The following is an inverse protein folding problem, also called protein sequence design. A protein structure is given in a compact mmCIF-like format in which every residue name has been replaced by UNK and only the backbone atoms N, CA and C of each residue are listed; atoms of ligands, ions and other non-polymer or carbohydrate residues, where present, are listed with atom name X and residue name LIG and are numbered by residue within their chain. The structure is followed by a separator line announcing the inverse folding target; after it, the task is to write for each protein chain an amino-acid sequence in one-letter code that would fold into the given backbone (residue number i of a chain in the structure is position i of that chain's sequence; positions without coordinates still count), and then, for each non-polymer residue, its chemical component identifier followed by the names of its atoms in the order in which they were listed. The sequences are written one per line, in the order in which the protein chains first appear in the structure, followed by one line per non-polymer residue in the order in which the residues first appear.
data_IF_385134406385
#
_entry.id   IF_385134406385
#
_cell.length_a   1.000
_cell.length_b   1.000
_cell.length_c   1.000
_cell.angle_alpha   90.00
_cell.angle_beta   90.00
_cell.angle_gamma   90.00
#
_symmetry.space_group_name_H-M   'P 1'
#
loop_
_entity.id
_entity.type
_entity.pdbx_description
1 polymer ?
#
# COMPACT_ATOMS: atom_id res chain seq x y z
N UNK A 1 21.47 32.03 -8.42
CA UNK A 1 22.46 31.12 -9.15
C UNK A 1 21.81 29.59 -9.01
N UNK A 2 20.90 29.25 -8.18
CA UNK A 2 20.43 27.79 -7.96
C UNK A 2 19.58 27.50 -9.00
N UNK A 3 19.02 28.04 -9.78
CA UNK A 3 17.86 27.75 -11.20
C UNK A 3 18.60 26.99 -12.24
N UNK A 4 19.81 27.34 -12.37
CA UNK A 4 20.70 27.20 -13.48
C UNK A 4 20.85 24.90 -13.53
N UNK A 5 21.47 25.43 -11.80
CA UNK A 5 21.75 24.22 -11.52
C UNK A 5 20.85 22.93 -11.33
N UNK A 6 19.49 23.42 -11.38
CA UNK A 6 18.22 22.55 -11.18
C UNK A 6 17.80 22.00 -12.35
N UNK A 7 18.11 22.79 -13.85
CA UNK A 7 17.84 22.33 -14.99
C UNK A 7 18.85 21.31 -15.74
N UNK A 8 20.10 21.21 -15.26
CA UNK A 8 20.48 20.42 -15.77
C UNK A 8 20.77 19.01 -14.89
N UNK A 9 19.87 18.80 -13.96
CA UNK A 9 20.01 17.48 -13.14
C UNK A 9 18.73 17.08 -14.04
N UNK A 10 17.36 17.41 -14.15
CA UNK A 10 16.82 17.15 -15.18
C UNK A 10 16.91 16.60 -16.49
N UNK A 11 18.15 17.61 -17.74
CA UNK A 11 18.33 16.84 -18.62
C UNK A 11 19.23 15.77 -18.39
N UNK A 12 19.67 15.19 -17.11
CA UNK A 12 20.51 14.02 -17.17
C UNK A 12 19.53 13.18 -16.67
N UNK A 13 18.27 12.77 -16.45
CA UNK A 13 17.24 11.62 -16.14
C UNK A 13 17.06 11.25 -17.36
N UNK A 14 17.34 11.60 -18.72
CA UNK A 14 17.28 10.69 -19.66
C UNK A 14 18.83 9.81 -20.41
N UNK A 15 19.94 10.55 -19.69
CA UNK A 15 20.83 9.79 -19.75
C UNK A 15 21.22 8.52 -18.56
N UNK A 16 19.90 8.39 -18.49
CA UNK A 16 20.04 7.62 -16.69
C UNK A 16 19.08 5.93 -17.72
N UNK A 17 18.45 6.58 -18.58
CA UNK A 17 18.27 5.41 -19.85
C UNK A 17 19.30 4.00 -19.70
N UNK A 18 20.26 4.38 -19.96
CA UNK A 18 21.45 2.97 -20.14
C UNK A 18 22.08 3.03 -18.97
N UNK A 19 22.05 2.10 -17.97
CA UNK A 19 23.56 2.16 -16.92
C UNK A 19 24.35 1.97 -17.26
N UNK A 20 25.18 2.84 -16.75
CA UNK A 20 26.92 3.11 -16.98
C UNK A 20 27.08 3.32 -15.48
N UNK A 21 28.89 3.53 -15.42
CA UNK A 21 29.87 3.56 -14.19
C UNK A 21 29.11 4.23 -13.15
N UNK A 22 28.80 5.69 -13.71
CA UNK A 22 28.50 6.66 -13.27
C UNK A 22 27.03 6.86 -12.43
N UNK A 23 26.16 5.86 -13.37
CA UNK A 23 24.58 5.21 -12.62
C UNK A 23 24.13 5.47 -11.53
N UNK A 24 25.36 4.76 -10.08
CA UNK A 24 25.16 4.44 -8.93
C UNK A 24 25.38 5.97 -8.25
N UNK A 25 26.24 6.93 -8.83
CA UNK A 25 26.29 8.22 -8.75
C UNK A 25 25.39 9.31 -8.13
N UNK A 26 24.42 9.01 -10.25
CA UNK A 26 23.49 10.16 -10.31
C UNK A 26 22.54 9.92 -9.69
N UNK A 27 21.74 8.46 -9.57
CA UNK A 27 21.08 7.88 -8.33
C UNK A 27 20.80 8.09 -7.14
N UNK A 28 22.40 7.88 -6.35
CA UNK A 28 22.57 8.37 -4.61
C UNK A 28 22.16 9.80 -4.38
N UNK A 29 22.94 10.62 -5.45
CA UNK A 29 22.64 12.31 -5.56
C UNK A 29 21.22 12.49 -5.52
N UNK A 30 20.44 12.13 -6.62
CA UNK A 30 18.65 12.21 -6.53
C UNK A 30 18.13 11.75 -5.68
N UNK A 31 18.57 10.52 -5.03
CA UNK A 31 17.14 10.42 -4.03
C UNK A 31 18.22 11.34 -2.41
N UNK A 32 19.18 11.82 -2.39
CA UNK A 32 19.90 12.99 -1.07
C UNK A 32 18.94 14.15 -1.67
N UNK A 33 18.96 14.94 -2.78
CA UNK A 33 18.31 15.49 -3.43
C UNK A 33 17.04 16.07 -3.40
N UNK A 34 16.32 14.70 -3.41
CA UNK A 34 14.51 14.78 -3.35
C UNK A 34 13.95 14.74 -1.76
N UNK A 35 14.69 14.06 -0.88
CA UNK A 35 14.77 13.88 0.13
C UNK A 35 15.00 14.84 1.27
N UNK A 36 15.98 15.50 1.46
CA UNK A 36 16.53 16.42 1.78
C UNK A 36 16.24 17.71 1.09
N UNK A 37 16.77 17.92 -0.33
CA UNK A 37 16.70 19.22 -1.10
C UNK A 37 15.27 19.46 -1.43
N UNK A 38 14.09 18.76 -1.53
CA UNK A 38 12.95 18.96 -1.78
C UNK A 38 12.08 18.39 -0.48
N UNK A 39 12.33 18.36 0.54
CA UNK A 39 12.10 17.53 1.83
C UNK A 39 11.05 16.79 1.74
N UNK A 40 11.44 15.39 0.78
CA UNK A 40 10.32 14.23 0.73
C UNK A 40 10.39 13.58 1.54
N UNK A 41 9.08 13.32 2.03
CA UNK A 41 9.21 11.31 2.95
C UNK A 41 10.00 10.61 2.41
N UNK A 42 10.77 9.76 3.35
CA UNK A 42 11.06 8.24 3.14
C UNK A 42 10.41 7.09 2.22
N UNK A 43 9.05 7.08 2.34
CA UNK A 43 8.31 6.72 0.78
C UNK A 43 8.33 7.31 -0.19
N UNK A 44 9.10 8.26 -0.85
CA UNK A 44 9.56 8.69 -2.02
C UNK A 44 10.86 7.86 -2.15
N UNK A 45 12.29 7.95 -1.35
CA UNK A 45 13.21 7.13 -1.61
C UNK A 45 13.04 5.84 -1.75
N UNK A 46 12.19 5.18 -1.49
CA UNK A 46 11.97 3.71 -1.72
C UNK A 46 11.22 3.50 -2.82
N UNK A 47 9.99 4.38 -3.38
CA UNK A 47 9.68 4.48 -4.48
C UNK A 47 10.60 4.88 -5.71
N UNK A 48 11.52 5.60 -5.31
CA UNK A 48 12.22 5.73 -6.28
C UNK A 48 13.48 4.55 -6.95
N UNK A 49 13.95 4.11 -5.89
CA UNK A 49 14.68 3.42 -5.71
C UNK A 49 14.12 2.08 -6.65
N UNK A 50 12.34 1.60 -6.31
CA UNK A 50 12.06 0.73 -6.49
C UNK A 50 11.53 0.89 -8.31
N UNK A 51 11.56 2.08 -8.64
CA UNK A 51 10.89 2.33 -10.02
C UNK A 51 12.53 2.39 -11.00
N UNK A 52 13.72 2.83 -10.97
CA UNK A 52 14.60 2.70 -11.38
C UNK A 52 14.67 1.04 -11.46
N UNK A 53 15.15 0.41 -10.27
CA UNK A 53 15.49 -0.88 -10.32
C UNK A 53 14.88 -1.82 -11.14
N UNK A 54 13.22 -2.03 -11.05
CA UNK A 54 12.44 -1.84 -12.35
C UNK A 54 12.63 -1.56 -13.56
N UNK A 55 13.11 -0.29 -14.02
CA UNK A 55 12.96 0.36 -15.63
C UNK A 55 14.63 -0.56 -15.81
N UNK A 56 15.56 -0.26 -15.15
CA UNK A 56 16.74 -1.32 -15.30
C UNK A 56 16.55 -2.84 -15.81
N UNK A 57 15.87 -3.28 -14.77
CA UNK A 57 14.69 -4.42 -15.06
C UNK A 57 14.81 -4.90 -16.17
N UNK A 58 14.02 -4.46 -17.13
CA UNK A 58 13.35 -4.32 -17.98
C UNK A 58 14.35 -4.00 -19.12
N UNK A 59 15.20 -3.32 -19.45
CA UNK A 59 15.75 -2.89 -20.35
C UNK A 59 15.99 -3.54 -21.73
N UNK A 60 17.06 -4.55 -21.18
CA UNK A 60 18.16 -5.01 -21.68
C UNK A 60 18.32 -6.58 -21.85
N UNK A 61 16.94 -7.19 -21.69
CA UNK A 61 16.99 -8.85 -21.35
C UNK A 61 17.07 -9.15 -19.81
N UNK A 62 18.36 -9.96 -19.52
CA UNK A 62 18.65 -10.02 -18.39
C UNK A 62 20.15 -9.56 -17.99
N UNK A 63 20.31 -8.57 -18.94
CA UNK A 63 22.05 -8.01 -18.68
C UNK A 63 22.24 -6.80 -17.52
N UNK A 64 21.20 -6.27 -17.06
CA UNK A 64 21.04 -5.39 -16.19
C UNK A 64 20.36 -6.40 -15.04
N UNK A 65 20.48 -7.67 -14.61
CA UNK A 65 19.62 -8.55 -13.53
C UNK A 65 20.93 -8.72 -12.27
N UNK A 66 20.85 -8.78 -11.19
CA UNK A 66 21.72 -9.11 -10.05
C UNK A 66 22.83 -8.28 -9.98
N UNK A 67 23.60 -8.46 -9.13
CA UNK A 67 24.53 -7.46 -8.40
C UNK A 67 25.55 -6.35 -9.47
N UNK A 68 25.48 -5.56 -9.22
CA UNK A 68 26.01 -4.32 -10.14
C UNK A 68 27.70 -4.62 -9.92
N UNK A 69 28.65 -5.20 -11.03
CA UNK A 69 29.70 -5.69 -11.03
C UNK A 69 30.18 -5.11 -12.68
N UNK A 70 31.77 -4.96 -12.26
CA UNK A 70 31.82 -5.09 -14.03
C UNK A 70 32.60 -6.37 -14.26
N UNK A 71 32.11 -6.68 -15.16
CA UNK A 71 32.52 -7.76 -16.36
C UNK A 71 33.52 -8.09 -17.06
N UNK A 72 34.98 -8.59 -16.49
CA UNK A 72 36.02 -8.17 -17.55
C UNK A 72 35.90 -8.71 -18.85
N UNK A 73 35.57 -9.66 -18.80
CA UNK A 73 35.06 -10.70 -20.30
C UNK A 73 34.22 -9.93 -21.27
N UNK A 74 33.34 -9.52 -21.13
CA UNK A 74 32.30 -8.60 -21.58
C UNK A 74 33.44 -6.91 -21.42
N UNK A 75 34.15 -6.50 -21.16
CA UNK A 75 34.50 -5.26 -20.87
C UNK A 75 33.24 -4.35 -20.52
N UNK A 76 32.34 -4.74 -19.76
CA UNK A 76 30.93 -4.36 -19.65
C UNK A 76 30.50 -4.52 -18.03
N UNK A 77 30.27 -2.94 -17.61
CA UNK A 77 29.31 -3.09 -16.65
C UNK A 77 27.99 -4.12 -16.75
N UNK A 78 27.59 -4.63 -15.68
CA UNK A 78 26.37 -5.97 -15.70
C UNK A 78 25.88 -5.69 -14.29
N UNK A 79 24.44 -6.25 -14.55
CA UNK A 79 23.56 -6.17 -13.18
C UNK A 79 23.29 -4.82 -13.08
N UNK A 80 22.32 -4.74 -11.62
CA UNK A 80 21.71 -3.32 -11.57
C UNK A 80 22.39 -2.44 -10.57
N UNK A 81 22.54 -1.07 -10.96
CA UNK A 81 23.12 0.03 -10.71
C UNK A 81 22.23 0.02 -9.11
N UNK A 82 21.17 0.06 -9.16
CA UNK A 82 20.61 0.15 -7.75
C UNK A 82 20.85 -0.65 -6.92
N UNK A 83 21.41 -1.93 -7.40
CA UNK A 83 22.17 -3.09 -6.10
C UNK A 83 23.39 -2.75 -5.86
N UNK A 84 24.04 -1.38 -5.99
CA UNK A 84 25.16 -1.01 -5.94
C UNK A 84 25.76 -0.78 -4.44
N UNK A 85 26.84 -0.96 -3.65
CA UNK A 85 27.25 -0.55 -2.65
C UNK A 85 26.91 0.63 -2.01
N UNK A 86 26.86 1.82 -3.24
CA UNK A 86 26.87 2.91 -2.95
C UNK A 86 25.18 3.37 -2.62
N UNK A 87 24.33 2.67 -3.37
CA UNK A 87 22.93 3.32 -3.46
C UNK A 87 22.85 2.63 -2.35
N UNK A 88 22.95 1.27 -1.97
CA UNK A 88 22.39 0.77 -0.48
C UNK A 88 23.20 1.62 0.75
N UNK A 89 24.14 1.76 0.51
CA UNK A 89 24.86 2.73 1.97
C UNK A 89 24.03 4.52 1.24
N UNK A 90 23.66 4.52 0.58
CA UNK A 90 22.99 5.92 0.60
C UNK A 90 21.56 5.64 1.01
N UNK A 91 20.94 4.67 0.88
CA UNK A 91 19.33 4.33 1.57
C UNK A 91 19.46 3.86 2.70
N UNK A 92 21.06 3.12 3.59
CA UNK A 92 20.53 3.22 5.06
C UNK A 92 20.87 4.57 5.87
N UNK A 93 21.81 5.61 5.09
CA UNK A 93 22.03 6.69 5.31
C UNK A 93 20.54 7.60 5.62
N UNK A 94 19.97 7.68 4.35
CA UNK A 94 18.65 8.42 4.54
C UNK A 94 17.51 7.37 5.42
N UNK A 95 17.40 6.60 5.78
CA UNK A 95 16.65 5.71 6.71
C UNK A 95 17.35 5.71 8.11
N UNK A 96 18.30 5.92 8.45
CA UNK A 96 18.72 6.40 10.07
C UNK A 96 18.37 7.74 9.95
N UNK A 97 18.65 8.85 9.17
CA UNK A 97 18.31 10.23 9.49
C UNK A 97 16.63 10.30 9.66
N UNK A 98 15.86 9.71 8.92
CA UNK A 98 14.17 9.55 8.51
C UNK A 98 13.84 9.33 9.74
N UNK A 99 14.56 8.12 10.43
CA UNK A 99 13.85 7.40 11.32
C UNK A 99 14.51 8.04 12.95
N UNK A 100 15.88 8.56 12.54
CA UNK A 100 16.24 9.53 13.88
C UNK A 100 15.46 10.96 14.13
N UNK A 101 14.67 11.48 13.24
CA UNK A 101 13.61 12.52 13.23
C UNK A 101 12.29 12.29 13.46
N UNK A 102 12.59 11.14 14.40
CA UNK A 102 11.07 10.81 15.42
C UNK A 102 9.97 11.16 14.07
N UNK A 103 9.87 10.80 12.99
CA UNK A 103 8.67 10.50 12.67
C UNK A 103 7.30 9.95 13.34
N UNK A 104 6.68 10.79 13.71
CA UNK A 104 5.35 10.88 14.60
C UNK A 104 5.00 9.10 13.35
N UNK A 105 4.93 8.41 14.26
CA UNK A 105 4.34 6.57 13.53
C UNK A 105 2.66 7.37 12.96
N UNK A 106 2.58 7.77 11.63
CA UNK A 106 1.52 8.18 10.91
C UNK A 106 0.87 7.12 10.53
N UNK A 107 0.74 5.85 10.65
CA UNK A 107 -0.11 4.81 11.04
C UNK A 107 -1.52 5.24 10.88
N UNK A 108 -2.16 5.06 9.85
CA UNK A 108 -3.69 5.27 10.42
C UNK A 108 -4.43 4.49 11.65
N UNK A 109 -4.81 5.09 12.27
CA UNK A 109 -5.47 4.79 14.03
C UNK A 109 -6.37 4.13 13.38
N UNK A 110 -6.83 2.84 14.17
CA UNK A 110 -8.22 2.30 14.32
C UNK A 110 -9.28 3.48 14.59
N UNK A 111 -10.06 3.19 13.98
CA UNK A 111 -11.50 4.02 13.84
C UNK A 111 -12.05 3.65 15.31
N UNK A 112 -12.26 4.90 16.32
CA UNK A 112 -12.80 4.31 17.31
C UNK A 112 -14.14 4.40 17.67
N UNK A 113 -15.40 3.96 18.26
CA UNK A 113 -16.41 3.76 18.98
C UNK A 113 -17.35 4.86 18.46
N UNK A 114 -16.45 5.80 19.58
CA UNK A 114 -17.14 7.19 19.05
C UNK A 114 -17.06 8.01 18.24
N UNK A 115 -16.07 7.83 17.23
CA UNK A 115 -16.54 8.41 15.91
C UNK A 115 -17.21 7.44 14.97
N UNK A 116 -17.29 6.23 14.93
CA UNK A 116 -18.13 5.38 14.68
C UNK A 116 -20.00 5.53 15.04
N UNK A 117 -19.88 5.70 16.02
CA UNK A 117 -21.20 6.47 16.55
C UNK A 117 -21.66 7.95 16.06
N UNK A 118 -20.16 8.67 16.03
CA UNK A 118 -21.08 10.27 15.37
C UNK A 118 -21.47 9.87 13.87
N UNK A 119 -20.41 9.07 13.26
CA UNK A 119 -20.73 8.80 12.11
C UNK A 119 -22.44 8.13 11.23
N UNK A 120 -22.50 7.50 12.50
CA UNK A 120 -24.34 6.69 12.35
C UNK A 120 -25.14 7.40 12.89
N UNK A 121 -24.81 8.58 14.14
CA UNK A 121 -25.93 9.51 14.26
C UNK A 121 -26.17 10.32 13.30
N UNK A 122 -25.05 10.87 12.72
CA UNK A 122 -25.25 11.87 11.12
C UNK A 122 -26.04 10.71 10.17
N UNK A 123 -25.58 9.39 9.60
CA UNK A 123 -26.22 8.49 9.12
C UNK A 123 -28.18 8.68 9.35
N UNK A 124 -28.20 8.67 10.26
CA UNK A 124 -29.14 8.32 11.53
C UNK A 124 -30.24 9.59 10.70
N UNK A 125 -29.91 10.86 11.48
CA UNK A 125 -30.42 12.11 10.91
C UNK A 125 -30.73 12.13 9.49
N UNK A 126 -30.16 11.71 8.80
CA UNK A 126 -30.14 11.72 7.32
C UNK A 126 -31.21 10.68 6.73
N UNK A 127 -31.05 9.57 6.81
CA UNK A 127 -31.89 8.21 6.75
C UNK A 127 -32.05 7.31 7.91
N UNK A 128 -33.13 8.00 8.66
CA UNK A 128 -33.74 7.11 9.71
C UNK A 128 -34.09 5.30 9.34
N UNK A 129 -33.97 4.97 10.43
CA UNK A 129 -34.22 3.55 10.48
C UNK A 129 -35.68 3.52 9.78
N UNK A 130 -36.85 4.02 10.25
CA UNK A 130 -37.81 4.37 10.02
C UNK A 130 -38.06 4.23 8.48
N UNK A 131 -37.21 4.61 7.60
CA UNK A 131 -37.64 5.10 6.53
C UNK A 131 -37.11 3.87 5.55
N UNK A 132 -35.77 2.54 6.08
CA UNK A 132 -35.43 1.93 5.57
C UNK A 132 -36.78 0.65 4.49
N UNK A 133 -37.52 0.49 5.54
CA UNK A 133 -38.79 -0.22 4.50
C UNK A 133 -39.63 0.50 4.36
N UNK A 134 -39.81 1.74 4.09
CA UNK A 134 -40.70 2.43 3.23
C UNK A 134 -40.51 2.69 1.83
N UNK A 135 -41.00 2.30 1.26
CA UNK A 135 -41.05 2.62 -0.74
C UNK A 135 -40.78 4.36 -0.98
N UNK A 136 -39.64 4.28 -1.81
CA UNK A 136 -38.95 5.18 -1.88
C UNK A 136 -39.82 5.65 -3.64
N UNK A 137 -40.40 7.03 -3.46
CA UNK A 137 -41.17 7.25 -4.31
C UNK A 137 -40.10 8.28 -5.65
N UNK A 138 -39.41 8.36 -5.41
CA UNK A 138 -38.60 8.83 -6.22
C UNK A 138 -36.74 8.54 -6.18
N UNK A 139 -36.44 8.44 -7.33
CA UNK A 139 -35.07 8.21 -8.00
C UNK A 139 -33.76 8.48 -6.93
N UNK A 140 -33.87 9.56 -6.45
CA UNK A 140 -33.11 10.40 -6.00
C UNK A 140 -33.08 9.79 -4.17
N UNK A 141 -34.07 9.72 -3.40
CA UNK A 141 -34.40 9.12 -2.15
C UNK A 141 -33.91 7.11 -2.43
N UNK A 142 -34.20 6.80 -3.47
CA UNK A 142 -33.36 5.55 -3.50
C UNK A 142 -32.15 5.43 -3.53
N UNK A 143 -31.51 6.52 -3.91
CA UNK A 143 -29.96 6.43 -4.26
C UNK A 143 -29.68 7.11 -2.85
N UNK A 144 -30.34 8.22 -2.26
CA UNK A 144 -29.87 8.87 -0.88
C UNK A 144 -29.95 7.56 0.11
N UNK A 145 -30.87 7.00 0.24
CA UNK A 145 -31.39 5.34 1.17
C UNK A 145 -29.93 4.22 0.51
N UNK A 146 -29.83 3.59 -0.14
CA UNK A 146 -28.93 2.70 -1.02
C UNK A 146 -27.89 2.91 -0.38
N UNK A 147 -27.15 4.90 -0.64
CA UNK A 147 -25.52 5.06 -0.11
C UNK A 147 -25.63 5.01 1.16
N UNK A 148 -26.72 5.54 2.33
CA UNK A 148 -26.67 5.28 3.76
C UNK A 148 -26.34 3.70 3.94
N UNK A 149 -27.23 3.32 3.65
CA UNK A 149 -27.33 1.71 3.94
C UNK A 149 -26.29 0.96 3.68
N UNK A 150 -25.43 0.95 2.24
CA UNK A 150 -24.61 0.64 2.06
C UNK A 150 -23.18 1.12 2.76
N UNK A 151 -22.92 2.64 3.40
CA UNK A 151 -22.38 3.14 4.03
C UNK A 151 -22.07 2.20 5.88
N UNK A 152 -23.16 2.30 6.14
CA UNK A 152 -23.38 1.90 7.01
C UNK A 152 -23.11 0.05 7.30
N UNK A 153 -23.52 -0.11 6.65
CA UNK A 153 -23.20 -2.17 6.12
C UNK A 153 -22.08 -1.98 6.29
N UNK A 154 -21.08 -1.20 5.30
CA UNK A 154 -19.89 -1.23 5.27
C UNK A 154 -18.58 -0.88 6.19
N UNK A 155 -19.25 0.29 7.15
CA UNK A 155 -18.35 0.75 8.41
C UNK A 155 -18.47 -0.18 9.48
N UNK A 156 -20.02 -0.73 9.75
CA UNK A 156 -19.97 -1.64 10.96
C UNK A 156 -18.93 -3.19 10.67
N UNK A 157 -19.19 -3.62 9.67
CA UNK A 157 -18.94 -5.03 9.29
C UNK A 157 -17.40 -4.59 9.15
N UNK A 158 -16.47 -3.73 8.66
CA UNK A 158 -14.92 -3.33 8.54
C UNK A 158 -14.78 -2.95 10.43
N UNK A 159 -15.34 -2.45 10.79
CA UNK A 159 -15.00 -2.05 12.10
C UNK A 159 -15.42 -3.49 13.69
N UNK A 160 -16.15 -4.36 12.68
CA UNK A 160 -16.08 -6.14 13.20
C UNK A 160 -15.48 -6.30 13.46
N UNK A 161 -15.06 -7.05 12.37
CA UNK A 161 -14.25 -8.20 11.44
C UNK A 161 -12.68 -7.50 11.34
N UNK A 162 -12.55 -6.49 11.59
CA UNK A 162 -10.99 -5.56 11.17
C UNK A 162 -10.29 -5.64 9.42
N UNK A 163 -11.52 -5.70 9.18
CA UNK A 163 -11.13 -6.08 7.31
C UNK A 163 -10.62 -4.56 6.89
N UNK A 164 -9.73 -4.87 5.99
CA UNK A 164 -8.84 -3.78 4.88
C UNK A 164 -10.18 -3.60 4.05
N UNK A 165 -10.56 -1.91 3.42
CA UNK A 165 -11.35 -1.87 2.76
C UNK A 165 -11.55 -2.96 1.70
N UNK A 166 -10.22 -3.21 0.74
CA UNK A 166 -10.15 -4.02 -0.43
C UNK A 166 -10.81 -4.97 -0.43
N UNK A 167 -10.32 -5.75 0.66
CA UNK A 167 -11.05 -6.99 1.25
C UNK A 167 -12.45 -7.01 1.81
N UNK A 168 -13.75 -6.25 2.36
CA UNK A 168 -14.54 -5.34 2.19
C UNK A 168 -15.53 -5.15 1.12
N UNK A 169 -14.34 -5.40 0.11
CA UNK A 169 -15.33 -4.23 -1.04
C UNK A 169 -15.59 -5.95 -2.36
N UNK A 170 -14.75 -6.98 -1.95
CA UNK A 170 -14.71 -8.08 -2.41
C UNK A 170 -16.19 -9.74 -1.71
N UNK A 171 -16.31 -8.81 -0.63
CA UNK A 171 -17.80 -10.00 0.06
C UNK A 171 -18.74 -9.56 -0.71
N UNK A 172 -18.93 -11.07 -1.20
CA UNK A 172 -19.86 -11.72 -1.70
C UNK A 172 -21.39 -12.09 -1.15
N UNK A 173 -22.59 -12.56 -1.33
CA UNK A 173 -23.67 -13.16 -1.12
C UNK A 173 -23.07 -15.08 -0.09
N UNK A 174 -22.01 -15.26 -1.22
CA UNK A 174 -22.11 -16.46 -1.02
C UNK A 174 -20.71 -16.70 0.36
N UNK A 175 -20.59 -15.66 0.41
CA UNK A 175 -19.48 -15.70 1.50
C UNK A 175 -20.07 -15.22 3.12
N UNK A 176 -21.46 -15.37 2.85
CA UNK A 176 -22.43 -15.10 4.17
C UNK A 176 -23.38 -16.34 4.29
N UNK A 177 -23.37 -17.06 5.55
CA UNK A 177 -24.15 -18.38 5.81
C UNK A 177 -24.94 -17.89 6.87
N UNK A 178 -26.63 -17.61 6.65
CA UNK A 178 -27.19 -17.15 8.01
C UNK A 178 -27.80 -18.50 8.42
N UNK A 179 -28.79 -18.86 9.48
CA UNK A 179 -29.31 -19.08 10.25
C UNK A 179 -28.52 -20.85 10.43
N UNK A 180 -27.61 -20.05 11.14
CA UNK A 180 -26.61 -21.30 12.14
C UNK A 180 -26.48 -21.64 13.67
N UNK A 181 -26.83 -22.31 14.21
CA UNK A 181 -26.61 -22.39 15.23
C UNK A 181 -25.53 -22.97 16.23
N UNK A 182 -24.91 -22.57 17.26
CA UNK A 182 -23.86 -23.00 18.04
C UNK A 182 -24.65 -24.36 19.16
N UNK A 183 -24.03 -25.45 18.67
CA UNK A 183 -24.90 -26.62 19.48
C UNK A 183 -24.32 -27.27 20.83
N UNK A 184 -22.74 -26.04 21.05
CA UNK A 184 -22.38 -26.30 22.57
C UNK A 184 -22.29 -24.98 23.21
N UNK A 185 -23.05 -23.58 22.46
CA UNK A 185 -23.02 -22.22 22.86
C UNK A 185 -24.64 -22.32 23.08
N UNK A 186 -25.47 -23.32 23.89
CA UNK A 186 -26.70 -23.23 24.13
C UNK A 186 -28.08 -22.90 22.78
N UNK A 187 -27.34 -23.63 21.84
CA UNK A 187 -28.24 -23.63 20.23
C UNK A 187 -27.85 -21.67 20.12
N UNK A 188 -26.85 -20.92 20.93
CA UNK A 188 -27.06 -19.55 20.35
C UNK A 188 -27.45 -19.32 18.94
N UNK A 189 -27.81 -18.54 18.31
CA UNK A 189 -28.07 -18.37 16.60
C UNK A 189 -26.99 -17.24 15.96
N UNK A 190 -26.23 -17.75 14.73
CA UNK A 190 -25.32 -16.83 14.48
C UNK A 190 -25.49 -16.82 13.11
N UNK A 191 -24.65 -15.79 12.29
CA UNK A 191 -24.39 -16.14 11.29
C UNK A 191 -22.65 -16.24 11.17
N UNK A 192 -22.28 -16.76 9.47
CA UNK A 192 -21.29 -16.82 9.37
C UNK A 192 -20.59 -16.05 8.21
N UNK A 193 -19.45 -14.84 8.63
CA UNK A 193 -18.67 -14.25 7.53
C UNK A 193 -17.58 -14.73 6.96
N UNK A 194 -17.19 -15.49 5.73
CA UNK A 194 -15.87 -16.25 5.28
C UNK A 194 -15.39 -14.96 4.28
N UNK A 195 -14.03 -14.57 5.19
CA UNK A 195 -12.83 -13.84 4.39
C UNK A 195 -12.17 -14.38 3.90
N UNK A 196 -11.57 -14.49 2.75
CA UNK A 196 -10.96 -15.82 1.61
C UNK A 196 -10.30 -14.40 1.37
N UNK A 197 -9.09 -14.80 0.82
CA UNK A 197 -6.94 -14.06 0.93
C UNK A 197 -7.32 -12.60 1.42
N UNK A 198 -7.18 -12.67 3.06
CA UNK A 198 -6.62 -12.07 3.45
C UNK A 198 -4.79 -11.38 3.84
N UNK A 199 -4.72 -10.19 3.46
CA UNK A 199 -3.18 -9.60 2.93
C UNK A 199 -2.68 -10.02 4.70
N UNK A 200 -1.50 -10.74 3.97
CA UNK A 200 -0.73 -10.88 5.26
C UNK A 200 -0.77 -12.60 5.85
N UNK A 201 -2.33 -13.16 5.86
CA UNK A 201 -2.45 -14.48 6.13
C UNK A 201 -1.86 -15.76 5.06
N UNK A 202 -2.03 -15.58 3.87
CA UNK A 202 -1.24 -16.34 2.88
C UNK A 202 -0.06 -16.60 3.45
N UNK A 203 0.94 -15.78 3.44
CA UNK A 203 2.03 -15.82 3.85
C UNK A 203 2.41 -16.77 5.22
N UNK A 204 1.61 -16.41 5.80
CA UNK A 204 1.87 -17.92 7.10
C UNK A 204 1.59 -19.38 6.68
N UNK A 205 0.34 -19.18 6.06
CA UNK A 205 -0.01 -20.76 5.57
C UNK A 205 1.31 -21.15 5.00
N UNK A 206 1.74 -20.33 3.81
CA UNK A 206 2.72 -21.24 2.76
C UNK A 206 4.17 -21.51 3.73
N UNK A 207 4.21 -20.46 4.88
CA UNK A 207 5.31 -20.79 5.76
C UNK A 207 5.49 -21.68 6.34
N UNK A 208 4.45 -22.44 7.49
CA UNK A 208 3.75 -23.58 7.90
C UNK A 208 4.01 -24.47 7.17
N UNK A 209 3.90 -24.55 6.17
CA UNK A 209 4.03 -26.10 4.94
C UNK A 209 5.36 -25.91 4.70
N UNK A 210 6.22 -25.19 4.77
CA UNK A 210 7.39 -25.22 4.11
C UNK A 210 8.32 -25.49 6.08
N UNK A 211 7.52 -25.44 6.60
CA UNK A 211 8.37 -26.04 7.94
C UNK A 211 7.68 -27.26 8.42
N UNK A 212 7.35 -28.02 7.64
CA UNK A 212 6.79 -29.30 8.05
C UNK A 212 6.82 -30.15 6.37
N UNK A 213 7.73 -29.70 5.53
CA UNK A 213 8.65 -30.59 4.67
C UNK A 213 10.07 -30.72 5.51
#
# INVERSE_FOLDING_TARGET
MASLHLNSMILRIDALSTPSVHSPEIVSLYLVYKIYGQGRKIGTADTIHAAFKLMWKMRDGDKYRGKWHFNPTTVAWVGNPIDSAKVQDTMVAIKNKCGMDGGDRKHSLAMSEEFMSRMFAWSDETCPASRYEEKSSTVEEKNLKTKHLAFKCFASTSWIIWSRCFELIKLQRKHLTFGLEDSKAFNTPYFELQLTNRKGWQKRVNKTNKEAD
#
